data_IF_492630085405
#
_entry.id   IF_492630085405
#
_cell.length_a   1.000
_cell.length_b   1.000
_cell.length_c   1.000
_cell.angle_alpha   90.00
_cell.angle_beta   90.00
_cell.angle_gamma   90.00
#
_symmetry.space_group_name_H-M   'P 1'
#
loop_
_entity.id
_entity.type
_entity.pdbx_description
1 polymer ?
#
# COMPACT_ATOMS: atom_id res chain seq x y z
N UNK A 1 -46.77 5.21 -30.49
CA UNK A 1 -46.08 4.66 -29.12
C UNK A 1 -45.10 4.06 -29.17
N UNK A 2 -44.05 5.13 -28.71
CA UNK A 2 -42.80 4.98 -28.61
C UNK A 2 -41.80 4.59 -27.58
N UNK A 3 -42.18 3.55 -27.33
CA UNK A 3 -41.06 2.94 -26.04
C UNK A 3 -39.46 2.97 -26.03
N UNK A 4 -39.26 4.48 -25.49
CA UNK A 4 -37.70 4.74 -25.10
C UNK A 4 -37.17 3.90 -24.39
N UNK A 5 -35.85 3.30 -24.81
CA UNK A 5 -35.46 2.04 -24.31
C UNK A 5 -34.52 2.65 -23.36
N UNK A 6 -34.43 2.59 -21.76
CA UNK A 6 -34.11 2.99 -20.61
C UNK A 6 -32.65 2.58 -21.02
N UNK A 7 -32.04 3.89 -21.26
CA UNK A 7 -30.11 3.48 -21.20
C UNK A 7 -30.05 3.01 -20.13
N UNK A 8 -29.10 1.47 -19.93
CA UNK A 8 -28.68 1.07 -19.00
C UNK A 8 -26.98 2.19 -18.75
N UNK A 9 -27.19 3.15 -17.87
CA UNK A 9 -25.91 4.07 -17.79
C UNK A 9 -24.94 2.69 -16.57
N UNK A 10 -24.11 2.01 -17.61
CA UNK A 10 -22.97 1.23 -16.78
C UNK A 10 -22.09 2.09 -15.99
N UNK A 11 -22.00 2.43 -14.77
CA UNK A 11 -21.50 3.27 -13.48
C UNK A 11 -20.48 2.78 -14.42
N UNK A 12 -18.87 3.49 -14.30
CA UNK A 12 -18.07 2.51 -13.82
C UNK A 12 -17.90 2.74 -12.58
N UNK A 13 -17.70 1.17 -11.96
CA UNK A 13 -17.94 0.85 -9.86
C UNK A 13 -16.23 1.37 -9.86
N UNK A 14 -16.32 2.59 -9.43
CA UNK A 14 -14.83 3.48 -8.48
C UNK A 14 -14.83 2.38 -7.32
N UNK A 15 -13.51 2.33 -7.76
CA UNK A 15 -12.88 1.67 -6.10
C UNK A 15 -13.25 2.41 -5.02
N UNK A 16 -13.93 2.59 -4.48
CA UNK A 16 -13.84 3.11 -2.78
C UNK A 16 -12.55 2.37 -2.13
N UNK A 17 -11.91 3.59 -2.26
CA UNK A 17 -10.70 3.25 -0.99
C UNK A 17 -11.08 3.32 0.06
N UNK A 18 -10.81 2.65 1.03
CA UNK A 18 -11.09 2.82 2.77
C UNK A 18 -9.77 2.98 3.16
N UNK A 19 -9.55 4.01 4.23
CA UNK A 19 -8.58 3.82 5.29
C UNK A 19 -8.81 2.97 6.39
N UNK A 20 -8.02 3.08 6.85
CA UNK A 20 -8.08 1.84 8.19
C UNK A 20 -8.94 2.27 8.71
N UNK A 21 -8.58 3.66 9.76
CA UNK A 21 -9.75 4.13 10.40
C UNK A 21 -11.35 3.67 9.83
N UNK A 22 -11.80 4.53 8.83
CA UNK A 22 -13.29 4.15 8.14
C UNK A 22 -13.51 2.87 8.12
N UNK A 23 -12.59 1.79 8.00
CA UNK A 23 -12.71 0.38 8.67
C UNK A 23 -12.60 -0.04 9.68
N UNK A 24 -12.44 0.23 10.29
CA UNK A 24 -12.50 0.23 12.07
C UNK A 24 -13.70 0.59 12.87
N UNK A 25 -14.13 2.00 12.35
CA UNK A 25 -15.34 2.66 12.46
C UNK A 25 -16.87 2.19 11.78
N UNK A 26 -16.72 1.62 10.50
CA UNK A 26 -17.92 0.96 10.31
C UNK A 26 -17.86 -0.26 10.56
N UNK A 27 -16.72 -1.20 11.06
CA UNK A 27 -16.98 -2.42 12.35
C UNK A 27 -17.43 -2.60 13.53
N UNK A 28 -17.03 -1.18 14.31
CA UNK A 28 -17.83 -0.87 15.51
C UNK A 28 -19.09 -0.68 14.90
N UNK A 29 -19.10 -0.10 14.13
CA UNK A 29 -20.92 0.50 14.14
C UNK A 29 -21.71 -0.13 13.36
N UNK A 30 -21.10 -1.56 12.78
CA UNK A 30 -22.47 -2.92 12.68
C UNK A 30 -22.22 -3.90 13.46
N UNK A 31 -21.21 -3.84 14.51
CA UNK A 31 -21.25 -5.22 15.68
C UNK A 31 -22.48 -5.30 16.27
N UNK A 32 -23.26 -6.42 16.33
CA UNK A 32 -24.15 -6.77 16.74
C UNK A 32 -25.40 -6.36 15.79
N UNK A 33 -25.66 -5.84 14.96
CA UNK A 33 -26.37 -5.60 13.66
C UNK A 33 -26.48 -6.52 12.62
N UNK A 34 -27.32 -6.90 12.23
CA UNK A 34 -27.63 -7.74 11.19
C UNK A 34 -27.46 -7.34 9.90
N UNK A 35 -26.79 -8.10 8.67
CA UNK A 35 -26.28 -7.33 7.33
C UNK A 35 -26.87 -6.82 6.82
N UNK A 36 -28.44 -6.66 6.64
CA UNK A 36 -29.21 -6.10 5.75
C UNK A 36 -29.16 -4.33 6.79
N UNK A 37 -29.55 -4.86 8.28
CA UNK A 37 -29.29 -2.97 9.00
C UNK A 37 -27.64 -2.16 8.65
N UNK A 38 -27.05 -3.21 8.47
CA UNK A 38 -25.49 -2.81 8.63
C UNK A 38 -25.24 -2.21 6.87
N UNK A 39 -26.09 -2.42 6.33
CA UNK A 39 -25.38 -2.19 4.84
C UNK A 39 -26.36 -0.71 4.66
N UNK A 40 -27.76 -0.90 5.18
CA UNK A 40 -28.64 0.14 5.04
C UNK A 40 -27.77 1.47 5.73
N UNK A 41 -27.45 0.75 7.26
CA UNK A 41 -26.88 2.30 7.73
C UNK A 41 -25.40 2.84 7.40
N UNK A 42 -24.75 2.36 6.71
CA UNK A 42 -23.43 2.41 6.54
C UNK A 42 -23.12 3.13 4.54
N UNK A 43 -24.35 2.55 4.06
CA UNK A 43 -24.24 3.00 2.46
C UNK A 43 -23.80 1.81 2.03
N UNK A 44 -22.91 0.96 2.76
CA UNK A 44 -22.02 0.28 1.68
C UNK A 44 -22.79 -1.72 1.52
N UNK A 45 -22.04 -2.06 0.37
CA UNK A 45 -22.49 -2.91 -0.53
C UNK A 45 -22.74 -4.54 0.88
N UNK A 46 -23.34 -5.47 0.84
CA UNK A 46 -23.18 -6.36 2.03
C UNK A 46 -22.12 -7.29 1.62
N UNK A 47 -21.67 -7.55 0.27
CA UNK A 47 -20.41 -8.56 -0.03
C UNK A 47 -19.30 -7.47 0.65
N UNK A 48 -19.11 -6.20 0.51
CA UNK A 48 -17.94 -5.58 0.97
C UNK A 48 -17.76 -5.60 2.59
N UNK A 49 -18.91 -5.93 3.14
CA UNK A 49 -19.15 -5.78 4.86
C UNK A 49 -18.87 -7.07 5.15
N UNK A 50 -18.82 -7.80 4.35
CA UNK A 50 -18.47 -9.71 4.72
C UNK A 50 -17.02 -9.54 4.37
N UNK A 51 -16.47 -9.34 3.55
CA UNK A 51 -15.08 -9.03 3.09
C UNK A 51 -14.24 -8.78 4.10
N UNK A 52 -14.41 -7.34 4.72
CA UNK A 52 -13.90 -7.28 5.81
C UNK A 52 -14.11 -7.63 7.28
N UNK A 53 -15.49 -8.40 7.31
CA UNK A 53 -15.53 -9.22 8.74
C UNK A 53 -14.60 -10.24 8.28
N UNK A 54 -14.64 -11.07 6.86
CA UNK A 54 -13.21 -11.80 7.54
C UNK A 54 -11.89 -10.99 7.91
N UNK A 55 -12.04 -10.03 7.66
CA UNK A 55 -10.70 -9.08 7.46
C UNK A 55 -10.06 -8.55 8.79
N UNK A 56 -11.30 -8.53 9.97
CA UNK A 56 -11.83 -7.64 10.77
C UNK A 56 -10.40 -7.90 12.20
N UNK A 57 -9.81 -9.00 12.48
CA UNK A 57 -8.31 -9.45 12.69
C UNK A 57 -7.21 -8.66 12.46
N UNK A 58 -7.23 -8.64 11.11
CA UNK A 58 -5.79 -8.15 10.30
C UNK A 58 -5.99 -6.40 10.70
N UNK A 59 -7.51 -5.90 10.03
CA UNK A 59 -7.75 -4.29 10.38
C UNK A 59 -7.23 -4.05 11.67
N UNK A 60 -7.67 -4.42 12.60
CA UNK A 60 -7.43 -4.18 14.24
C UNK A 60 -5.82 -4.86 14.73
N UNK A 61 -5.56 -5.70 14.23
CA UNK A 61 -4.19 -5.56 14.42
C UNK A 61 -3.02 -5.04 13.72
N UNK A 62 -3.41 -4.17 12.72
CA UNK A 62 -2.81 -2.95 12.00
C UNK A 62 -2.42 -2.24 12.74
N UNK A 63 -1.40 -1.99 13.54
CA UNK A 63 -0.12 -0.67 14.24
C UNK A 63 0.43 0.19 13.28
N UNK A 64 0.06 0.48 11.73
CA UNK A 64 0.76 1.53 11.14
C UNK A 64 -0.43 2.82 10.96
N UNK A 65 0.14 3.54 10.25
CA UNK A 65 -1.04 4.97 10.44
C UNK A 65 -2.56 4.69 9.98
N UNK A 66 -3.15 5.19 10.38
CA UNK A 66 -4.65 5.00 10.34
C UNK A 66 -5.37 5.72 8.87
N UNK A 67 -4.65 6.84 8.72
CA UNK A 67 -5.12 7.34 7.30
C UNK A 67 -4.74 6.44 6.29
N UNK A 68 -3.47 5.51 5.85
CA UNK A 68 -3.32 4.77 5.30
C UNK A 68 -4.28 3.71 4.75
N UNK A 69 -4.42 4.13 3.37
CA UNK A 69 -5.39 3.04 2.55
C UNK A 69 -5.44 1.58 2.75
N UNK A 70 -6.58 0.79 3.42
CA UNK A 70 -6.28 -0.16 3.36
C UNK A 70 -5.03 -1.28 2.06
N UNK A 71 -4.14 -1.34 2.54
CA UNK A 71 -3.69 -1.92 1.21
C UNK A 71 -4.14 -3.44 1.12
N UNK A 72 -4.60 -3.50 -0.91
CA UNK A 72 -4.63 -4.86 -1.45
C UNK A 72 -3.80 -5.73 -0.77
N UNK A 73 -4.17 -7.19 -0.77
CA UNK A 73 -3.70 -8.12 -0.21
C UNK A 73 -2.50 -8.34 -1.42
N UNK A 74 -1.37 -7.33 -1.92
CA UNK A 74 -0.46 -7.70 -2.74
C UNK A 74 0.97 -7.78 -1.80
N UNK A 75 1.80 -9.29 -1.53
CA UNK A 75 2.39 -9.12 -1.49
C UNK A 75 3.50 -8.52 -1.11
N UNK A 76 3.94 -7.40 -0.46
CA UNK A 76 4.94 -6.39 -0.08
C UNK A 76 6.23 -7.47 -0.79
N UNK A 77 7.05 -6.86 -1.60
CA UNK A 77 7.99 -7.74 -2.10
C UNK A 77 9.21 -6.84 -0.90
N UNK A 78 9.24 -7.44 -0.16
CA UNK A 78 10.09 -7.00 0.99
C UNK A 78 11.55 -7.55 0.85
N UNK A 79 12.69 -6.45 1.16
CA UNK A 79 13.82 -6.35 0.77
C UNK A 79 14.33 -7.41 2.01
N UNK A 80 15.32 -8.17 1.59
CA UNK A 80 15.79 -8.71 3.06
C UNK A 80 17.48 -8.39 3.64
N UNK A 81 17.64 -7.27 2.79
CA UNK A 81 18.56 -6.15 3.82
C UNK A 81 18.25 -4.82 3.84
N UNK A 82 16.68 -4.60 4.22
CA UNK A 82 16.33 -3.43 4.43
C UNK A 82 16.53 -2.54 5.59
N UNK A 83 17.36 -3.47 6.03
CA UNK A 83 18.09 -2.39 7.68
C UNK A 83 19.23 -2.08 6.80
N UNK A 84 19.91 -2.98 6.22
CA UNK A 84 22.02 -2.17 6.01
C UNK A 84 21.50 -1.36 4.76
N UNK A 85 20.28 -1.24 4.04
CA UNK A 85 19.89 -0.88 3.31
C UNK A 85 19.57 1.23 3.51
N UNK A 86 18.69 1.06 4.94
CA UNK A 86 18.41 1.99 5.29
C UNK A 86 19.46 3.13 6.32
N UNK A 87 20.70 2.22 6.81
CA UNK A 87 22.32 2.60 7.45
C UNK A 87 23.01 3.82 5.92
N UNK A 88 22.55 2.68 5.12
CA UNK A 88 23.26 3.53 3.51
C UNK A 88 22.48 4.70 3.34
N UNK A 89 21.07 4.91 3.24
CA UNK A 89 20.02 6.07 2.98
C UNK A 89 20.18 7.07 4.52
N UNK A 90 20.45 6.57 5.60
CA UNK A 90 21.28 7.56 6.80
C UNK A 90 22.45 8.30 6.16
N UNK A 91 23.64 7.38 5.82
CA UNK A 91 25.09 7.75 5.77
C UNK A 91 24.91 9.02 4.71
N UNK A 92 24.20 8.75 3.43
CA UNK A 92 23.98 9.53 2.32
C UNK A 92 23.31 10.70 2.63
N UNK A 93 22.43 10.63 3.45
CA UNK A 93 21.55 12.15 3.77
C UNK A 93 22.92 12.62 4.86
N UNK A 94 23.53 12.45 5.67
CA UNK A 94 24.52 12.92 6.79
C UNK A 94 25.56 13.92 5.97
N UNK A 95 26.35 13.07 4.96
CA UNK A 95 27.45 13.56 3.86
C UNK A 95 27.09 14.16 2.77
N UNK A 96 25.16 14.50 3.12
CA UNK A 96 24.67 15.70 2.00
C UNK A 96 24.43 14.97 0.47
N UNK A 97 24.73 13.46 -0.04
CA UNK A 97 24.93 13.43 -1.04
C UNK A 97 23.16 13.24 -1.58
N UNK A 98 22.69 13.40 -2.83
CA UNK A 98 21.44 13.31 -3.81
C UNK A 98 21.02 11.92 -3.53
N UNK A 99 19.98 11.46 -2.23
CA UNK A 99 19.57 10.02 -2.30
C UNK A 99 18.56 9.83 -3.54
N UNK A 100 18.99 9.27 -4.67
CA UNK A 100 18.08 8.66 -5.44
C UNK A 100 17.86 7.54 -5.53
N UNK A 101 17.05 7.21 -6.44
CA UNK A 101 16.74 5.57 -6.55
C UNK A 101 17.77 5.06 -7.18
N UNK A 102 18.49 5.99 -7.79
CA UNK A 102 19.62 5.09 -8.80
C UNK A 102 20.86 4.93 -7.65
N UNK A 103 20.76 5.86 -6.88
CA UNK A 103 21.54 5.46 -5.61
C UNK A 103 21.73 4.62 -4.98
N UNK A 104 20.61 4.62 -4.26
CA UNK A 104 19.80 3.26 -3.87
C UNK A 104 20.39 1.41 -4.57
N UNK A 105 19.42 1.66 -6.24
CA UNK A 105 19.95 1.08 -6.74
C UNK A 105 21.21 0.25 -6.82
N UNK A 106 22.39 1.04 -7.35
CA UNK A 106 23.74 0.74 -7.42
C UNK A 106 23.95 0.37 -6.31
N UNK A 107 24.04 1.00 -4.88
CA UNK A 107 24.35 0.49 -3.69
C UNK A 107 23.87 -1.51 -3.73
N UNK A 108 22.38 -1.44 -4.33
CA UNK A 108 22.09 -3.20 -4.50
C UNK A 108 22.49 -3.71 -5.57
N UNK A 109 23.05 -3.46 -6.25
CA UNK A 109 23.88 -4.13 -7.54
C UNK A 109 25.26 -4.04 -6.70
N UNK A 110 25.60 -3.72 -5.86
CA UNK A 110 27.02 -4.22 -5.53
C UNK A 110 27.12 -4.79 -4.30
N UNK A 111 26.00 -4.81 -3.13
CA UNK A 111 26.43 -5.35 -2.60
C UNK A 111 25.15 -6.46 -2.24
N UNK A 112 24.68 -7.00 -3.04
CA UNK A 112 23.61 -7.95 -3.29
C UNK A 112 23.45 -8.64 -4.66
N UNK A 113 24.28 -8.55 -5.69
CA UNK A 113 24.21 -9.45 -6.84
C UNK A 113 23.23 -10.21 -7.08
N UNK A 114 23.84 -11.08 -6.07
CA UNK A 114 22.73 -12.84 -6.05
C UNK A 114 21.60 -12.88 -6.01
N UNK A 115 21.14 -11.62 -4.85
CA UNK A 115 19.72 -11.34 -4.74
C UNK A 115 19.17 -10.93 -5.68
N UNK A 116 19.70 -9.71 -6.46
CA UNK A 116 19.30 -9.10 -7.69
C UNK A 116 18.79 -10.06 -8.58
N UNK A 117 20.30 -11.25 -8.95
CA UNK A 117 19.69 -12.12 -10.02
C UNK A 117 18.34 -13.21 -9.67
N UNK A 118 18.43 -13.29 -8.39
CA UNK A 118 17.32 -14.22 -8.11
C UNK A 118 16.14 -13.40 -8.41
N UNK A 119 15.98 -12.43 -7.88
CA UNK A 119 14.56 -11.39 -8.26
C UNK A 119 14.41 -10.87 -9.33
N UNK A 120 15.66 -11.22 -10.69
CA UNK A 120 15.44 -10.73 -12.30
C UNK A 120 15.11 -12.21 -12.60
N UNK A 121 14.89 -13.17 -12.00
CA UNK A 121 14.84 -14.83 -12.86
C UNK A 121 13.21 -14.62 -13.01
N UNK A 122 12.23 -13.78 -12.33
CA UNK A 122 10.51 -13.88 -12.82
C UNK A 122 10.52 -12.31 -14.18
N UNK A 123 11.35 -11.61 -14.70
CA UNK A 123 10.94 -10.55 -15.06
C UNK A 123 11.33 -10.96 -16.61
N UNK A 124 10.29 -10.33 -17.26
CA UNK A 124 10.42 -10.43 -19.04
C UNK A 124 11.67 -10.15 -19.42
N UNK A 125 11.79 -8.42 -19.04
CA UNK A 125 13.40 -8.50 -19.72
C UNK A 125 13.90 -7.38 -18.95
N UNK A 126 15.28 -7.30 -18.64
CA UNK A 126 16.51 -6.69 -17.82
C UNK A 126 15.67 -4.59 -17.71
N UNK A 127 15.28 -4.26 -18.78
CA UNK A 127 15.09 -2.85 -18.44
C UNK A 127 13.37 -3.06 -17.64
N UNK A 128 12.39 -3.30 -17.54
CA UNK A 128 11.59 -3.85 -16.91
C UNK A 128 11.89 -4.09 -15.71
N UNK A 129 13.06 -4.92 -15.38
CA UNK A 129 13.48 -5.20 -14.06
C UNK A 129 13.96 -4.43 -13.00
N UNK A 130 14.57 -3.46 -13.84
CA UNK A 130 15.40 -2.06 -13.50
C UNK A 130 14.58 -1.16 -13.00
N UNK A 131 13.31 -0.58 -14.07
CA UNK A 131 12.27 0.18 -13.67
C UNK A 131 11.38 -0.77 -12.42
N UNK A 132 11.26 -1.80 -12.38
CA UNK A 132 10.51 -2.45 -11.12
C UNK A 132 11.26 -1.63 -10.03
N UNK A 133 12.82 -2.53 -10.11
CA UNK A 133 13.50 -1.85 -8.83
C UNK A 133 13.77 -0.70 -8.82
N UNK A 134 13.71 0.23 -9.44
CA UNK A 134 13.51 1.60 -9.18
C UNK A 134 12.16 1.69 -8.77
N UNK A 135 11.27 1.46 -9.18
CA UNK A 135 9.79 1.60 -8.57
C UNK A 135 9.67 0.93 -7.10
N UNK A 136 10.31 -0.39 -6.73
CA UNK A 136 10.29 -0.88 -5.60
C UNK A 136 11.46 0.48 -4.74
N UNK A 137 12.42 0.60 -4.77
CA UNK A 137 13.09 1.76 -4.17
C UNK A 137 12.72 3.21 -3.88
N UNK A 138 12.21 3.81 -5.08
CA UNK A 138 11.22 4.57 -5.20
C UNK A 138 9.99 5.41 -4.19
N UNK A 139 9.78 6.36 -4.68
CA UNK A 139 8.72 6.64 -3.68
C UNK A 139 7.21 6.53 -3.41
N UNK A 140 7.19 4.97 -4.44
CA UNK A 140 6.01 4.32 -4.39
C UNK A 140 6.11 3.08 -3.79
N UNK A 141 7.32 2.25 -2.93
CA UNK A 141 7.98 1.77 -2.33
C UNK A 141 7.11 1.40 -1.53
N UNK A 142 6.46 2.77 -0.32
CA UNK A 142 6.43 2.97 0.93
C UNK A 142 7.63 2.67 1.72
N UNK A 143 8.93 2.83 0.84
CA UNK A 143 10.17 2.60 1.83
C UNK A 143 9.97 4.60 3.08
N UNK A 144 10.02 5.42 2.04
CA UNK A 144 10.63 6.70 2.58
C UNK A 144 9.22 7.38 3.35
N UNK A 145 8.06 6.87 3.58
CA UNK A 145 7.09 7.15 4.33
C UNK A 145 6.89 6.96 5.55
N UNK A 146 7.85 5.76 6.23
CA UNK A 146 7.76 4.65 7.77
C UNK A 146 8.78 5.23 8.65
N UNK A 147 9.60 6.59 8.37
CA UNK A 147 10.81 6.93 8.89
C UNK A 147 10.69 8.32 8.78
N UNK A 148 9.30 9.37 8.90
CA UNK A 148 9.63 10.87 8.96
C UNK A 148 9.62 11.16 10.42
N UNK A 149 10.61 11.48 10.88
CA UNK A 149 10.52 11.54 12.67
C UNK A 149 9.65 12.84 12.35
N UNK A 150 8.60 12.72 13.64
CA UNK A 150 7.95 14.17 13.87
C UNK A 150 8.22 14.89 13.87
N UNK A 151 8.03 16.34 13.16
CA UNK A 151 8.71 17.81 13.09
C UNK A 151 8.46 18.18 14.93
N UNK A 152 9.72 18.65 15.02
CA UNK A 152 9.86 18.97 16.65
C UNK A 152 8.80 19.90 17.03
N UNK A 153 7.51 19.20 18.29
CA UNK A 153 6.96 20.25 18.02
C UNK A 153 7.51 22.06 18.82
N UNK A 154 7.21 23.14 18.21
CA UNK A 154 7.50 24.50 18.13
C UNK A 154 6.79 24.50 19.61
N UNK A 155 7.81 25.06 20.40
CA UNK A 155 7.46 25.90 21.20
C UNK A 155 7.31 26.82 21.45
#
# INVERSE_FOLDING_TARGET
>A
MELKAAGVVLTKRLRNHYTIKKKRAVLQAIKGKTEQEAAWSEGIPRWTLNDRRKDEQSIFAYEGSEKTLSRAPGRPETVPFSGELITFMKDARRDSEVLTANTMASYVRDQYPEWLESYMVGKKDATTANESLLKLLGVGGGFGRRNADPPPAAA
#
